data_IF_647553540488
#
_entry.id   IF_647553540488
#
_cell.length_a   1.000
_cell.length_b   1.000
_cell.length_c   1.000
_cell.angle_alpha   90.00
_cell.angle_beta   90.00
_cell.angle_gamma   90.00
#
_symmetry.space_group_name_H-M   'P 1'
#
loop_
_entity.id
_entity.type
_entity.pdbx_description
1 polymer ?
#
# COMPACT_ATOMS: atom_id res chain seq x y z
N UNK A 1 14.53 -3.75 32.41
CA UNK A 1 13.65 -3.82 31.36
C UNK A 1 13.31 -2.69 30.14
N UNK A 2 14.25 -2.09 30.26
CA UNK A 2 15.03 -1.37 28.91
C UNK A 2 14.29 -2.28 27.48
N UNK A 3 14.98 -3.47 27.50
CA UNK A 3 15.05 -3.80 26.22
C UNK A 3 13.97 -4.37 25.18
N UNK A 4 13.12 -5.16 26.54
CA UNK A 4 11.80 -5.73 25.63
C UNK A 4 11.20 -4.37 25.24
N UNK A 5 10.71 -2.70 25.96
CA UNK A 5 10.41 -1.94 24.83
C UNK A 5 11.06 -1.69 23.61
N UNK A 6 12.29 -1.46 23.46
CA UNK A 6 13.18 -1.42 22.18
C UNK A 6 12.47 -2.55 21.38
N UNK A 7 12.41 -3.89 21.74
CA UNK A 7 11.83 -5.09 21.19
C UNK A 7 10.73 -4.16 20.39
N UNK A 8 9.60 -4.44 21.37
CA UNK A 8 8.49 -4.01 20.94
C UNK A 8 7.84 -3.28 20.11
N UNK A 9 8.79 -1.89 20.04
CA UNK A 9 8.63 -1.29 19.24
C UNK A 9 9.19 -1.15 17.82
N UNK A 10 10.80 -2.27 17.38
CA UNK A 10 10.82 -2.77 16.40
C UNK A 10 9.94 -3.81 15.60
N UNK A 11 9.41 -4.22 16.56
CA UNK A 11 7.93 -5.47 15.82
C UNK A 11 6.81 -4.46 15.68
N UNK A 12 6.49 -3.70 15.91
CA UNK A 12 5.35 -2.35 15.88
C UNK A 12 5.74 -2.15 14.03
N UNK A 13 7.02 -1.39 14.48
CA UNK A 13 7.17 -1.00 12.76
C UNK A 13 7.24 -1.87 11.78
N UNK A 14 8.25 -3.30 11.83
CA UNK A 14 8.02 -4.43 11.42
C UNK A 14 6.54 -4.27 10.77
N UNK A 15 5.46 -4.69 11.35
CA UNK A 15 4.21 -5.03 11.30
C UNK A 15 3.47 -3.83 10.35
N UNK A 16 3.59 -2.75 10.61
CA UNK A 16 3.41 -1.53 10.28
C UNK A 16 3.69 -1.61 8.81
N UNK A 17 5.50 -1.67 8.34
CA UNK A 17 5.92 -1.85 7.03
C UNK A 17 5.26 -2.68 6.29
N UNK A 18 4.97 -3.66 6.82
CA UNK A 18 4.59 -4.97 6.13
C UNK A 18 2.84 -5.05 5.84
N UNK A 19 2.35 -4.16 6.44
CA UNK A 19 0.93 -4.06 6.33
C UNK A 19 0.95 -3.08 5.17
N UNK A 20 1.62 -1.87 5.30
CA UNK A 20 2.16 -0.60 4.18
C UNK A 20 2.46 -1.60 2.60
N UNK A 21 3.12 -2.56 2.44
CA UNK A 21 3.44 -3.41 1.60
C UNK A 21 2.36 -4.09 0.86
N UNK A 22 1.92 -4.70 1.71
CA UNK A 22 0.35 -5.61 1.18
C UNK A 22 -0.47 -5.07 0.86
N UNK A 23 -0.29 -3.60 1.35
CA UNK A 23 -1.36 -2.76 0.90
C UNK A 23 -1.13 -2.09 -0.63
N UNK A 24 -0.11 -1.81 -0.54
CA UNK A 24 0.69 -1.21 -2.00
C UNK A 24 0.74 -2.88 -2.83
N UNK A 25 0.80 -3.53 -2.78
CA UNK A 25 1.16 -4.68 -3.77
C UNK A 25 -0.96 -5.36 -3.94
N UNK A 26 -1.18 -5.00 -2.87
CA UNK A 26 -2.63 -5.37 -3.13
C UNK A 26 -3.47 -4.01 -3.97
N UNK A 27 -2.91 -2.76 -4.08
CA UNK A 27 -3.21 -2.09 -4.76
C UNK A 27 -3.50 -1.74 -6.53
N UNK A 28 -1.92 -2.24 -6.65
CA UNK A 28 -0.96 -2.32 -7.80
C UNK A 28 -1.75 -3.63 -8.43
N UNK A 29 -2.22 -4.86 -7.66
CA UNK A 29 -2.83 -5.44 -8.78
C UNK A 29 -4.33 -5.15 -9.19
N UNK A 30 -5.09 -4.12 -8.41
CA UNK A 30 -6.53 -3.80 -8.62
C UNK A 30 -6.25 -2.66 -9.25
N UNK A 31 -4.96 -2.09 -9.94
CA UNK A 31 -4.86 -1.02 -10.99
C UNK A 31 -4.42 -1.51 -11.59
N UNK A 32 -3.87 -2.52 -12.29
CA UNK A 32 -3.51 -3.59 -13.19
C UNK A 32 -5.09 -3.95 -13.63
N UNK A 33 -5.02 -4.85 -13.14
CA UNK A 33 -6.98 -5.40 -13.36
C UNK A 33 -7.41 -4.64 -13.77
N UNK A 34 -8.24 -3.26 -13.48
CA UNK A 34 -8.83 -2.41 -13.71
C UNK A 34 -8.61 -1.33 -15.44
N UNK A 35 -6.96 -1.65 -14.96
CA UNK A 35 -6.24 -1.12 -16.49
C UNK A 35 -6.50 -2.14 -17.35
N UNK A 36 -6.21 -3.27 -17.23
CA UNK A 36 -6.38 -4.69 -18.63
C UNK A 36 -7.96 -4.53 -18.58
N UNK A 37 -9.12 -4.13 -18.04
CA UNK A 37 -10.42 -4.39 -18.02
C UNK A 37 -10.71 -2.55 -18.87
N UNK A 38 -9.46 -2.16 -18.88
CA UNK A 38 -9.90 -0.52 -19.71
C UNK A 38 -11.10 0.45 -18.56
N UNK A 39 -11.41 -0.09 -17.38
CA UNK A 39 -11.72 0.64 -16.35
C UNK A 39 -11.18 2.12 -15.51
N UNK A 40 -11.22 2.77 -16.39
CA UNK A 40 -10.76 3.90 -16.09
C UNK A 40 -11.22 4.72 -14.73
N UNK A 41 -12.76 4.53 -14.28
CA UNK A 41 -13.35 4.96 -13.31
C UNK A 41 -12.48 4.69 -11.61
N UNK A 42 -12.37 2.80 -12.01
CA UNK A 42 -11.73 1.89 -10.88
C UNK A 42 -10.01 2.62 -10.88
N UNK A 43 -9.35 3.15 -11.71
CA UNK A 43 -8.63 3.28 -11.98
C UNK A 43 -8.09 4.58 -10.81
N UNK A 44 -8.56 5.64 -11.33
CA UNK A 44 -9.27 6.55 -10.82
C UNK A 44 -9.42 6.56 -9.32
N UNK A 45 -10.22 5.96 -9.21
CA UNK A 45 -10.71 5.39 -7.35
C UNK A 45 -9.39 5.40 -6.66
N UNK A 46 -8.83 4.18 -7.11
CA UNK A 46 -7.42 3.13 -6.99
C UNK A 46 -6.32 4.52 -6.49
N UNK A 47 -5.86 5.13 -7.86
CA UNK A 47 -5.02 6.26 -7.39
C UNK A 47 -5.04 7.04 -6.64
N UNK A 48 -6.89 7.75 -6.27
CA UNK A 48 -7.30 8.27 -4.93
C UNK A 48 -7.07 8.16 -3.72
N UNK A 49 -7.36 6.53 -3.48
CA UNK A 49 -7.21 5.65 -2.40
C UNK A 49 -5.63 5.93 -1.96
N UNK A 50 -4.47 5.63 -3.09
CA UNK A 50 -3.31 5.40 -2.86
C UNK A 50 -2.30 6.72 -2.24
N UNK A 51 -3.25 8.05 -2.83
CA UNK A 51 -3.10 9.38 -2.37
C UNK A 51 -3.22 9.62 -1.35
N UNK A 52 -4.59 9.03 -0.71
CA UNK A 52 -5.00 9.28 0.69
C UNK A 52 -4.30 8.34 1.81
N UNK A 53 -3.86 7.61 0.98
CA UNK A 53 -2.53 6.56 2.21
C UNK A 53 -1.41 6.74 2.21
N UNK A 54 -0.88 7.90 1.54
CA UNK A 54 0.52 8.40 1.08
C UNK A 54 1.67 7.67 0.42
N UNK A 55 0.83 6.76 0.02
CA UNK A 55 1.31 5.56 -0.73
C UNK A 55 2.48 5.82 -2.34
N UNK A 56 3.50 5.82 -2.53
CA UNK A 56 3.96 5.79 -3.42
C UNK A 56 3.35 5.42 -4.95
N UNK A 57 2.88 6.69 -5.70
CA UNK A 57 1.93 6.91 -7.27
C UNK A 57 3.20 5.84 -7.94
N UNK A 58 4.35 5.48 -7.94
CA UNK A 58 5.00 4.91 -9.12
C UNK A 58 4.40 3.63 -9.10
N UNK A 59 4.10 3.03 -7.57
CA UNK A 59 3.51 1.37 -7.83
C UNK A 59 2.31 1.49 -8.78
N UNK A 60 1.47 2.13 -9.44
CA UNK A 60 0.01 2.34 -10.24
C UNK A 60 0.21 2.51 -11.40
N UNK A 61 1.24 3.01 -12.01
CA UNK A 61 1.84 2.97 -13.27
C UNK A 61 1.78 2.25 -14.06
N UNK A 62 1.36 1.62 -15.08
CA UNK A 62 0.92 0.26 -15.70
C UNK A 62 2.09 0.35 -16.37
#
# INVERSE_FOLDING_TARGET
MAASNTRNKQILQANAQARRQTLMDSLQARAHLAHRNGDIHAQQALYREAVALGLPLDCLDP
#
